data_IF_484032473318
#
_entry.id   IF_484032473318
#
_cell.length_a   1.000
_cell.length_b   1.000
_cell.length_c   1.000
_cell.angle_alpha   90.00
_cell.angle_beta   90.00
_cell.angle_gamma   90.00
#
_symmetry.space_group_name_H-M   'P 1'
#
loop_
_entity.id
_entity.type
_entity.pdbx_description
1 polymer ?
#
# COMPACT_ATOMS: atom_id res chain seq x y z
N UNK A 1 -16.53 -31.86 35.02
CA UNK A 1 -16.91 -30.74 34.34
C UNK A 1 -16.02 -30.34 33.69
N UNK A 2 -15.99 -30.96 31.85
CA UNK A 2 -15.06 -30.00 30.84
C UNK A 2 -15.73 -28.85 30.87
N UNK A 3 -14.98 -27.70 30.76
CA UNK A 3 -14.99 -26.12 30.48
C UNK A 3 -14.75 -26.28 29.18
N UNK A 4 -16.14 -26.52 28.52
CA UNK A 4 -16.04 -25.96 26.98
C UNK A 4 -15.47 -24.52 27.10
N UNK A 5 -14.12 -24.19 26.97
CA UNK A 5 -13.83 -23.45 26.64
C UNK A 5 -14.66 -22.30 25.45
N UNK A 6 -15.00 -21.47 25.64
CA UNK A 6 -16.06 -20.80 24.82
C UNK A 6 -14.75 -20.41 23.88
N UNK A 7 -14.79 -20.96 22.28
CA UNK A 7 -13.27 -20.01 21.62
C UNK A 7 -14.48 -19.20 20.97
N UNK A 8 -13.88 -17.42 21.27
CA UNK A 8 -14.25 -16.28 21.45
C UNK A 8 -14.70 -16.46 19.74
N UNK A 9 -15.42 -15.51 18.91
CA UNK A 9 -15.43 -15.32 17.59
C UNK A 9 -14.25 -14.88 16.81
N UNK A 10 -13.08 -14.21 17.54
CA UNK A 10 -11.86 -14.27 16.61
C UNK A 10 -11.18 -15.19 16.64
N UNK A 11 -11.25 -15.99 16.83
CA UNK A 11 -10.11 -18.05 16.90
C UNK A 11 -11.35 -18.35 15.61
N UNK A 12 -12.44 -18.09 15.24
CA UNK A 12 -12.80 -18.63 14.59
C UNK A 12 -12.73 -18.06 13.46
N UNK A 13 -12.45 -16.98 13.26
CA UNK A 13 -11.86 -16.06 11.87
C UNK A 13 -10.93 -16.34 11.35
N UNK A 14 -9.59 -16.48 12.20
CA UNK A 14 -8.32 -16.84 11.94
C UNK A 14 -8.17 -18.59 11.08
N UNK A 15 -9.07 -19.35 11.66
CA UNK A 15 -9.03 -20.80 11.49
C UNK A 15 -9.70 -20.74 10.03
N UNK A 16 -10.73 -20.10 9.71
CA UNK A 16 -11.55 -19.76 8.48
C UNK A 16 -10.39 -19.45 7.59
N UNK A 17 -10.02 -18.09 7.72
CA UNK A 17 -8.98 -17.68 6.73
C UNK A 17 -8.12 -18.32 6.69
N UNK A 18 -7.73 -19.29 7.32
CA UNK A 18 -6.44 -20.19 7.51
C UNK A 18 -6.80 -20.89 6.46
N UNK A 19 -7.70 -22.20 6.17
CA UNK A 19 -8.67 -23.06 5.45
C UNK A 19 -8.58 -22.68 3.84
N UNK A 20 -9.09 -21.22 4.01
CA UNK A 20 -9.18 -20.95 2.89
C UNK A 20 -8.36 -20.40 1.83
N UNK A 21 -7.45 -19.73 2.29
CA UNK A 21 -6.32 -19.30 2.02
C UNK A 21 -5.46 -20.94 1.65
N UNK A 22 -4.99 -21.77 2.88
CA UNK A 22 -4.21 -22.60 2.18
C UNK A 22 -5.11 -23.97 1.52
N UNK A 23 -6.34 -24.17 2.29
CA UNK A 23 -6.88 -25.70 1.06
C UNK A 23 -7.48 -25.48 0.14
N UNK A 24 -8.10 -23.93 -0.41
CA UNK A 24 -9.17 -23.84 -1.36
C UNK A 24 -8.71 -22.67 -2.30
N UNK A 25 -7.68 -22.68 -2.67
CA UNK A 25 -7.01 -21.75 -3.67
C UNK A 25 -7.64 -20.96 -3.95
N UNK A 26 -8.24 -19.77 -2.98
CA UNK A 26 -8.57 -18.84 -3.24
C UNK A 26 -7.66 -17.34 -4.43
N UNK A 27 -7.77 -17.87 -5.31
CA UNK A 27 -6.64 -17.16 -6.25
C UNK A 27 -6.88 -15.84 -6.60
N UNK A 28 -8.47 -14.59 -6.65
CA UNK A 28 -8.86 -13.85 -6.27
C UNK A 28 -8.33 -13.07 -4.84
N UNK A 29 -7.46 -11.79 -4.93
CA UNK A 29 -7.91 -11.42 -3.65
C UNK A 29 -9.28 -10.95 -3.58
N UNK A 30 -9.70 -10.60 -2.43
CA UNK A 30 -11.31 -10.45 -2.09
C UNK A 30 -11.61 -8.42 -1.80
N UNK A 31 -12.57 -8.05 -2.83
CA UNK A 31 -12.88 -6.57 -2.58
C UNK A 31 -13.88 -6.45 -1.45
N UNK A 32 -14.31 -5.49 -0.79
CA UNK A 32 -15.62 -5.42 -0.12
C UNK A 32 -16.26 -4.18 -1.22
N UNK A 33 -17.60 -3.34 -0.87
CA UNK A 33 -17.91 -2.64 -1.63
C UNK A 33 -17.26 -1.31 -2.10
N UNK A 34 -16.35 -0.34 -1.02
CA UNK A 34 -15.53 0.29 -0.71
C UNK A 34 -14.20 0.25 -1.82
N UNK A 35 -14.52 -0.81 -2.27
CA UNK A 35 -13.36 -1.46 -3.21
C UNK A 35 -11.65 -1.94 -2.40
N UNK A 36 -12.01 -2.07 -1.09
CA UNK A 36 -10.89 -2.52 -0.28
C UNK A 36 -10.68 -3.83 0.06
N UNK A 37 -9.20 -4.31 -0.08
CA UNK A 37 -8.61 -5.03 -0.58
C UNK A 37 -8.86 -6.55 0.47
N UNK A 38 -8.49 -7.64 0.61
CA UNK A 38 -8.67 -8.09 1.77
C UNK A 38 -7.79 -7.87 3.43
N UNK A 39 -6.26 -7.06 2.99
CA UNK A 39 -5.72 -6.63 3.70
C UNK A 39 -6.37 -5.42 4.48
N UNK A 40 -6.77 -4.60 3.65
CA UNK A 40 -7.64 -3.01 4.20
C UNK A 40 -8.93 -3.95 5.16
N UNK A 41 -9.58 -4.56 4.42
CA UNK A 41 -11.39 -5.39 5.36
C UNK A 41 -10.35 -5.81 6.68
N UNK A 42 -9.56 -6.54 6.52
CA UNK A 42 -8.89 -7.14 7.49
C UNK A 42 -8.42 -6.29 9.18
N UNK A 43 -7.43 -5.18 8.04
CA UNK A 43 -6.98 -3.84 8.81
C UNK A 43 -8.57 -3.34 9.77
N UNK A 44 -9.29 -3.18 8.94
CA UNK A 44 -10.55 -2.13 9.10
C UNK A 44 -11.30 -3.37 10.46
N UNK A 45 -11.42 -4.21 10.26
CA UNK A 45 -12.41 -5.54 11.06
C UNK A 45 -12.07 -5.83 12.09
N UNK A 46 -10.58 -5.94 12.56
CA UNK A 46 -9.88 -6.23 13.60
C UNK A 46 -9.28 -4.93 13.99
N UNK A 47 -8.98 -4.01 13.85
CA UNK A 47 -8.48 -3.09 14.46
C UNK A 47 -9.58 -2.26 16.00
N UNK A 48 -10.76 -2.23 15.65
CA UNK A 48 -11.40 -2.20 16.90
C UNK A 48 -12.42 -2.90 17.56
N UNK A 49 -12.64 -3.03 18.69
CA UNK A 49 -11.66 -2.42 19.50
C UNK A 49 -10.55 -3.01 19.92
N UNK A 50 -9.44 -2.02 20.01
CA UNK A 50 -8.62 -2.62 20.21
C UNK A 50 -8.07 -3.59 21.27
N UNK A 51 -7.44 -4.93 21.08
CA UNK A 51 -7.07 -5.72 21.72
C UNK A 51 -6.00 -6.55 21.61
N UNK A 52 -5.12 -6.98 22.45
CA UNK A 52 -3.85 -7.51 22.02
C UNK A 52 -4.28 -9.37 21.35
N UNK A 53 -5.36 -9.79 21.66
CA UNK A 53 -6.19 -10.85 20.87
C UNK A 53 -6.10 -10.51 19.51
N UNK A 54 -6.50 -9.48 19.15
CA UNK A 54 -6.93 -9.01 18.04
C UNK A 54 -6.30 -8.31 16.81
N UNK A 55 -4.98 -8.14 17.74
CA UNK A 55 -3.74 -7.57 16.85
C UNK A 55 -2.74 -8.60 16.71
N UNK A 56 -2.99 -9.73 17.31
CA UNK A 56 -1.86 -10.95 17.31
C UNK A 56 -2.43 -11.88 16.17
N UNK A 57 -4.51 -11.91 15.80
CA UNK A 57 -4.93 -12.44 15.20
C UNK A 57 -4.30 -11.51 13.49
N UNK A 58 -5.12 -9.95 13.60
CA UNK A 58 -4.65 -9.40 12.49
C UNK A 58 -3.03 -9.71 12.11
N UNK A 59 -2.09 -9.64 12.63
CA UNK A 59 -0.66 -9.87 12.55
C UNK A 59 -0.66 -11.37 11.88
N UNK A 60 -0.91 -12.00 12.21
CA UNK A 60 -0.75 -13.70 11.38
C UNK A 60 -1.70 -13.71 10.14
N UNK A 61 -3.07 -13.47 10.15
CA UNK A 61 -3.77 -13.20 9.03
C UNK A 61 -2.97 -12.40 7.67
N UNK A 62 -2.16 -11.12 8.26
CA UNK A 62 -1.69 -10.46 6.95
C UNK A 62 -0.37 -11.11 6.76
N UNK A 63 0.21 -11.62 7.21
CA UNK A 63 0.94 -12.82 7.34
C UNK A 63 0.70 -13.83 6.33
N UNK A 64 0.00 -14.33 6.38
CA UNK A 64 -0.85 -15.47 5.08
C UNK A 64 -1.13 -14.49 4.15
N UNK A 65 -1.94 -13.66 4.08
CA UNK A 65 -2.20 -12.98 3.40
C UNK A 65 -0.76 -12.25 2.56
N UNK A 66 0.05 -11.94 2.46
CA UNK A 66 1.45 -11.59 2.14
C UNK A 66 2.51 -12.24 2.01
N UNK A 67 1.89 -13.94 2.35
CA UNK A 67 3.09 -14.62 1.95
C UNK A 67 3.24 -14.90 0.77
N UNK A 68 2.71 -14.71 -0.55
CA UNK A 68 3.08 -14.47 -2.13
C UNK A 68 3.43 -13.21 -2.41
N UNK A 69 4.47 -13.57 -3.26
CA UNK A 69 4.68 -12.23 -4.11
C UNK A 69 3.38 -11.63 -4.95
N UNK A 70 3.55 -10.31 -4.97
CA UNK A 70 2.26 -9.62 -5.91
C UNK A 70 1.85 -10.47 -7.24
N UNK A 71 3.13 -10.74 -8.22
CA UNK A 71 3.51 -11.54 -9.36
C UNK A 71 2.78 -13.06 -9.34
N UNK A 72 2.84 -13.61 -8.03
CA UNK A 72 2.61 -15.27 -7.94
C UNK A 72 1.40 -14.98 -7.38
N UNK A 73 0.03 -14.21 -7.47
CA UNK A 73 -0.89 -13.67 -7.16
C UNK A 73 -0.95 -13.13 -5.31
N UNK A 74 -0.15 -12.70 -5.23
CA UNK A 74 0.38 -11.90 -3.44
C UNK A 74 -1.07 -11.02 -3.58
N UNK A 75 -1.37 -11.25 -2.29
CA UNK A 75 -2.28 -9.47 -2.06
C UNK A 75 -1.33 -8.17 -1.86
N UNK A 76 -1.57 -7.42 -2.85
CA UNK A 76 -0.94 -6.00 -2.94
C UNK A 76 -1.47 -5.18 -1.39
N UNK A 77 -0.87 -4.62 -0.35
CA UNK A 77 -0.33 -4.49 0.62
C UNK A 77 -1.04 -2.59 0.79
N UNK A 78 -0.75 -2.24 -0.59
CA UNK A 78 -0.71 -0.50 -1.08
C UNK A 78 -1.82 -0.59 -2.04
N UNK A 79 -2.58 -1.43 -1.95
CA UNK A 79 -3.68 -1.28 -3.04
C UNK A 79 -4.70 0.12 -1.78
N UNK A 80 -5.16 0.68 -3.54
CA UNK A 80 -5.75 1.62 -2.85
C UNK A 80 -7.37 1.35 -3.07
N UNK A 81 -8.32 1.66 -1.90
CA UNK A 81 -9.95 1.72 -2.23
C UNK A 81 -10.41 2.77 -3.20
N UNK A 82 -12.03 2.70 -3.80
CA UNK A 82 -12.57 3.44 -4.38
C UNK A 82 -12.11 5.01 -4.36
N UNK A 83 -12.14 5.61 -2.71
CA UNK A 83 -11.31 6.55 -2.22
C UNK A 83 -10.13 7.34 -2.62
N UNK A 84 -9.32 5.98 -3.18
CA UNK A 84 -7.72 6.33 -3.13
C UNK A 84 -6.93 6.05 -1.83
N UNK A 85 -7.31 5.30 -1.04
CA UNK A 85 -7.28 4.97 0.40
C UNK A 85 -6.30 3.97 0.34
N UNK A 86 -5.27 3.34 1.22
CA UNK A 86 -4.83 2.22 1.70
C UNK A 86 -5.11 1.62 2.66
N UNK A 87 -4.66 0.55 3.24
CA UNK A 87 -5.12 -0.22 4.09
C UNK A 87 -4.50 0.41 5.56
N UNK A 88 -3.29 1.11 5.11
CA UNK A 88 -2.72 2.08 6.38
C UNK A 88 -3.84 3.04 6.24
N UNK A 89 -4.15 3.66 5.58
CA UNK A 89 -5.30 4.90 5.58
C UNK A 89 -6.19 4.90 6.59
N UNK A 90 -6.87 3.44 6.28
CA UNK A 90 -8.12 2.84 6.53
C UNK A 90 -8.47 2.35 8.15
N UNK A 91 -7.05 1.73 8.83
CA UNK A 91 -6.63 0.98 9.13
C UNK A 91 -7.04 2.02 10.63
N UNK A 92 -7.96 2.24 11.63
CA UNK A 92 -7.98 3.16 12.80
C UNK A 92 -7.32 3.54 13.70
N UNK A 93 -6.38 2.29 14.46
CA UNK A 93 -5.80 2.07 15.52
C UNK A 93 -4.75 2.33 15.35
N UNK A 94 -3.34 2.84 16.57
CA UNK A 94 -2.27 3.60 16.08
C UNK A 94 -1.10 2.17 15.95
N UNK A 95 -1.90 0.90 16.86
CA UNK A 95 -0.94 -0.27 16.48
C UNK A 95 -1.39 -1.38 15.28
N UNK A 96 -2.44 -0.97 14.96
CA UNK A 96 -2.84 -1.47 13.34
C UNK A 96 -2.27 -1.18 12.51
N UNK A 97 -2.31 0.29 12.36
CA UNK A 97 -0.97 1.04 11.51
C UNK A 97 0.76 0.65 11.47
N UNK A 98 1.09 0.66 13.05
CA UNK A 98 2.66 0.59 13.27
C UNK A 98 2.68 -1.49 12.50
N UNK A 99 1.67 -2.18 12.49
CA UNK A 99 1.50 -3.77 11.93
C UNK A 99 1.72 -3.31 10.56
N UNK A 100 1.17 -2.99 9.95
CA UNK A 100 0.94 -2.55 8.53
C UNK A 100 2.10 -1.91 7.71
N UNK A 101 2.57 -1.14 8.05
CA UNK A 101 3.83 -0.17 8.17
C UNK A 101 4.95 -1.02 8.25
N UNK A 102 4.88 -1.61 9.06
CA UNK A 102 6.14 -3.04 8.94
C UNK A 102 6.40 -3.80 7.90
N UNK A 103 5.03 -4.12 7.36
CA UNK A 103 4.60 -4.76 6.51
C UNK A 103 5.02 -3.90 4.99
N UNK A 104 5.53 -3.05 5.09
CA UNK A 104 5.42 -2.46 3.88
C UNK A 104 4.28 -1.25 3.14
N UNK A 105 3.39 -1.54 4.12
CA UNK A 105 2.07 -0.51 3.56
C UNK A 105 1.89 1.25 3.76
N UNK A 106 1.86 1.60 2.70
CA UNK A 106 2.36 2.93 3.06
C UNK A 106 1.20 3.89 2.85
N UNK A 107 0.94 5.40 3.43
CA UNK A 107 -0.14 6.04 3.13
C UNK A 107 0.11 6.57 1.70
N UNK A 108 -1.66 6.57 1.50
CA UNK A 108 -1.44 7.20 -0.17
C UNK A 108 -1.66 8.50 -0.01
N UNK A 109 -1.73 9.09 1.05
CA UNK A 109 -1.82 10.56 1.54
C UNK A 109 -1.01 11.16 1.22
N UNK A 110 -0.78 12.00 -0.39
CA UNK A 110 0.30 12.59 -0.16
C UNK A 110 0.73 13.77 0.26
N UNK A 111 1.95 14.04 1.31
CA UNK A 111 2.39 14.84 1.93
C UNK A 111 2.43 16.25 0.36
N UNK A 112 2.21 17.37 0.81
CA UNK A 112 1.86 18.14 -0.15
C UNK A 112 3.82 19.05 -0.25
N UNK A 113 3.95 18.67 -1.54
CA UNK A 113 5.93 18.89 -1.85
C UNK A 113 5.73 20.07 -1.31
N UNK A 114 5.61 21.00 -0.68
CA UNK A 114 6.01 22.17 0.20
C UNK A 114 6.54 21.98 1.36
N UNK A 115 6.29 20.89 1.97
CA UNK A 115 7.25 20.32 3.16
C UNK A 115 8.87 19.67 2.95
N UNK A 116 8.77 18.96 1.64
CA UNK A 116 9.67 18.43 1.12
C UNK A 116 10.55 18.97 0.41
N UNK A 117 9.92 20.52 -0.14
CA UNK A 117 10.44 21.77 -0.75
C UNK A 117 11.13 22.75 -0.13
N UNK A 118 11.38 22.55 1.64
CA UNK A 118 12.77 23.06 1.97
C UNK A 118 14.28 22.74 1.72
N UNK A 119 14.03 21.98 0.63
CA UNK A 119 15.50 21.80 -0.46
C UNK A 119 15.52 23.37 -0.84
N UNK A 120 17.09 23.46 -0.10
CA UNK A 120 17.71 24.32 -0.24
C UNK A 120 18.51 24.96 -1.84
N UNK A 121 17.69 25.23 -2.91
CA UNK A 121 17.80 24.97 -4.30
C UNK A 121 19.44 25.90 -3.96
N UNK A 122 20.15 26.40 -3.44
CA UNK A 122 20.98 27.58 -3.32
C UNK A 122 22.24 26.89 -3.12
N UNK A 123 22.23 25.91 -2.73
CA UNK A 123 23.08 24.37 -1.67
C UNK A 123 24.02 23.91 -3.00
N UNK A 124 22.52 22.97 -3.66
CA UNK A 124 23.11 21.74 -4.47
C UNK A 124 23.30 22.34 -5.85
N UNK A 125 23.43 23.95 -6.90
CA UNK A 125 23.32 24.13 -7.84
C UNK A 125 24.38 23.87 -8.70
N UNK A 126 26.12 23.33 -8.10
CA UNK A 126 26.82 22.72 -8.55
C UNK A 126 26.97 21.47 -8.53
N UNK A 127 26.20 20.67 -7.97
CA UNK A 127 26.22 19.20 -8.55
C UNK A 127 25.56 18.43 -9.06
N UNK A 128 24.80 18.85 -10.36
CA UNK A 128 24.49 18.53 -11.25
C UNK A 128 24.20 19.01 -12.70
N UNK A 129 25.67 19.13 -13.40
CA UNK A 129 25.66 19.05 -14.57
C UNK A 129 25.09 18.05 -15.10
N UNK A 130 24.28 18.35 -16.85
CA UNK A 130 23.30 17.27 -17.11
C UNK A 130 24.21 16.70 -18.21
N UNK A 131 24.69 15.54 -18.26
CA UNK A 131 25.53 15.13 -18.99
C UNK A 131 24.33 14.61 -20.19
N UNK A 132 24.14 15.21 -21.53
CA UNK A 132 22.77 14.54 -22.36
C UNK A 132 23.38 13.00 -22.82
N UNK A 133 22.29 12.44 -22.80
CA UNK A 133 22.18 10.94 -23.62
C UNK A 133 22.91 10.62 -24.47
N UNK A 134 23.99 9.47 -24.83
CA UNK A 134 24.71 9.09 -25.84
C UNK A 134 23.77 8.47 -27.16
N UNK A 135 23.78 9.33 -27.94
CA UNK A 135 22.92 8.23 -28.74
C UNK A 135 21.80 9.08 -30.01
N UNK A 136 21.50 10.51 -29.31
CA UNK A 136 20.50 10.95 -30.20
C UNK A 136 21.05 12.20 -31.21
N UNK A 137 20.50 11.37 -32.28
CA UNK A 137 21.19 12.40 -33.57
C UNK A 137 20.30 13.86 -33.64
N UNK A 138 20.66 15.24 -33.52
CA UNK A 138 19.80 16.31 -33.61
C UNK A 138 19.53 16.20 -35.17
N UNK A 139 18.40 15.95 -35.09
CA UNK A 139 17.64 16.97 -36.51
C UNK A 139 17.58 18.33 -36.27
N UNK A 140 18.36 19.31 -36.78
CA UNK A 140 18.11 20.48 -37.08
C UNK A 140 17.18 21.06 -37.94
N UNK A 141 16.09 21.29 -37.57
CA UNK A 141 15.21 22.16 -38.45
C UNK A 141 15.76 23.47 -38.62
N UNK A 142 16.37 23.72 -39.92
CA UNK A 142 16.90 25.41 -40.35
C UNK A 142 16.19 26.41 -40.24
N UNK A 143 15.99 27.45 -39.63
CA UNK A 143 15.41 28.60 -39.52
C UNK A 143 15.08 28.72 -40.85
N UNK A 144 14.20 29.60 -41.89
CA UNK A 144 13.87 30.50 -42.64
C UNK A 144 13.45 31.92 -42.14
N UNK A 145 14.31 32.71 -42.70
CA UNK A 145 13.70 34.34 -41.91
C UNK A 145 12.35 35.00 -42.36
N UNK A 146 12.52 35.48 -41.25
CA UNK A 146 11.27 36.69 -41.33
C UNK A 146 11.29 37.53 -42.73
N UNK A 147 10.24 37.48 -43.45
CA UNK A 147 10.25 38.44 -44.41
C UNK A 147 9.19 39.17 -43.43
N UNK A 148 9.30 40.20 -42.87
CA UNK A 148 8.42 41.57 -42.31
C UNK A 148 8.88 42.36 -43.66
N UNK A 149 7.87 43.12 -44.35
CA UNK A 149 7.51 44.30 -44.39
C UNK A 149 5.84 44.87 -45.61
N UNK A 150 6.24 45.79 -46.08
CA UNK A 150 4.55 46.35 -46.02
C UNK A 150 5.40 46.93 -47.63
#
# INVERSE_FOLDING_TARGET
>A
MLEAAEATPIHYAFDVVEFLVLQSRLEPDCFDEDGNNSVAIAALALATPESPKRLATLKSILQLLLRREPEDGGVDVNHKNMYGLTAFDVAETPASKQLLAKLGAKTARVVPMEKVLHWDREQYRDEIEYMPPLGRRRIFLRDQPSNQSI
#
